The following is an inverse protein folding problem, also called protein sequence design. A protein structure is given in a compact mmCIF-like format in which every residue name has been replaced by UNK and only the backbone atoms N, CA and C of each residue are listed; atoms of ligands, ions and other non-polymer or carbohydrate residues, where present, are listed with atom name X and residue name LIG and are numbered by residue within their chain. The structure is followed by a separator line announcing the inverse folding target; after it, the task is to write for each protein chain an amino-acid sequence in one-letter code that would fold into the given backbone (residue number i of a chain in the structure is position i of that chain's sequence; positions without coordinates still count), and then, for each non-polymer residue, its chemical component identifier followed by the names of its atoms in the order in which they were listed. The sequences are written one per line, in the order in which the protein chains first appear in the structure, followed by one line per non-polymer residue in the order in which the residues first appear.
data_IF_366678273074
#
_entry.id   IF_366678273074
#
_cell.length_a   1.000
_cell.length_b   1.000
_cell.length_c   1.000
_cell.angle_alpha   90.00
_cell.angle_beta   90.00
_cell.angle_gamma   90.00
#
_symmetry.space_group_name_H-M   'P 1'
#
loop_
_entity.id
_entity.type
_entity.pdbx_description
1 polymer ?
#
# COMPACT_ATOMS: atom_id res chain seq x y z
N UNK A 1 -8.82 11.86 -8.26
CA UNK A 1 -8.01 11.10 -9.45
C UNK A 1 -6.87 10.96 -9.14
N UNK A 2 -5.89 11.56 -7.70
CA UNK A 2 -4.65 12.39 -8.28
C UNK A 2 -3.78 11.07 -7.33
N UNK A 3 -3.12 10.51 -8.35
CA UNK A 3 -2.32 9.59 -8.07
C UNK A 3 -1.07 10.08 -8.47
N UNK A 4 -0.04 9.55 -7.59
CA UNK A 4 1.25 10.13 -7.48
C UNK A 4 2.25 9.07 -7.73
N UNK A 5 2.49 8.70 -8.86
CA UNK A 5 3.55 7.69 -8.46
C UNK A 5 5.29 8.44 -9.06
N UNK A 6 5.85 7.90 -8.42
CA UNK A 6 7.26 8.36 -8.18
C UNK A 6 8.08 8.17 -9.14
N UNK A 7 9.14 8.02 -9.46
CA UNK A 7 9.88 7.73 -10.47
C UNK A 7 10.44 6.31 -10.08
N UNK A 8 10.29 5.43 -11.11
CA UNK A 8 11.42 3.88 -10.99
C UNK A 8 10.33 2.91 -10.36
N UNK A 9 8.55 3.19 -10.27
CA UNK A 9 8.05 2.41 -9.50
C UNK A 9 7.73 1.60 -10.24
N UNK A 10 7.60 -0.01 -10.22
CA UNK A 10 6.78 -0.96 -10.79
C UNK A 10 5.57 -1.49 -10.30
N UNK A 11 4.56 -1.51 -10.96
CA UNK A 11 3.22 -2.03 -10.50
C UNK A 11 2.63 -2.98 -11.13
N UNK A 12 2.36 -4.13 -10.61
CA UNK A 12 1.90 -5.52 -11.46
C UNK A 12 0.57 -5.20 -12.07
N UNK A 13 -0.39 -6.37 -12.44
CA UNK A 13 -1.57 -6.05 -13.48
C UNK A 13 -2.85 -6.17 -12.15
N UNK A 14 -4.03 -5.65 -12.93
CA UNK A 14 -5.18 -5.87 -11.86
C UNK A 14 -4.93 -4.59 -10.71
N UNK A 15 -4.24 -3.57 -10.02
CA UNK A 15 -4.17 -2.87 -9.42
C UNK A 15 -5.30 -2.17 -9.50
N UNK A 16 -5.56 -1.97 -8.71
CA UNK A 16 -6.53 -1.10 -8.10
C UNK A 16 -6.49 0.84 -7.07
N UNK A 17 -5.95 1.69 -7.45
CA UNK A 17 -5.53 2.40 -6.60
C UNK A 17 -5.84 3.83 -6.78
N UNK A 18 -6.46 4.18 -5.93
CA UNK A 18 -7.85 5.25 -5.68
C UNK A 18 -7.03 6.45 -5.29
N UNK A 19 -7.97 7.71 -5.38
CA UNK A 19 -6.90 8.90 -5.50
C UNK A 19 -6.33 9.31 -4.37
N UNK A 20 -5.70 10.29 -4.81
CA UNK A 20 -4.72 10.61 -3.75
C UNK A 20 -3.67 9.67 -2.80
N UNK A 21 -3.64 8.89 -4.06
CA UNK A 21 -2.10 7.71 -3.24
C UNK A 21 -0.82 8.49 -3.83
N UNK A 22 0.23 8.54 -3.01
CA UNK A 22 1.31 8.32 -3.04
C UNK A 22 2.29 7.43 -2.82
N UNK A 23 3.36 7.57 -3.99
CA UNK A 23 4.75 6.49 -4.03
C UNK A 23 5.71 7.10 -4.03
N UNK A 24 6.21 6.94 -2.94
CA UNK A 24 8.05 7.40 -2.91
C UNK A 24 8.56 6.56 -4.23
N UNK A 25 9.36 6.72 -5.14
CA UNK A 25 10.75 5.83 -5.82
C UNK A 25 10.99 4.94 -5.60
N UNK A 26 10.91 3.87 -6.66
CA UNK A 26 11.16 2.64 -6.74
C UNK A 26 10.56 1.75 -5.57
N UNK A 27 9.36 1.75 -5.80
CA UNK A 27 8.41 0.71 -4.88
C UNK A 27 8.35 -0.21 -6.09
N UNK A 28 7.92 -1.34 -5.29
CA UNK A 28 7.28 -2.64 -6.47
C UNK A 28 5.75 -3.47 -5.54
N UNK A 29 5.10 -3.36 -6.98
CA UNK A 29 3.73 -3.74 -6.23
C UNK A 29 3.92 -5.42 -7.06
N UNK A 30 3.26 -6.00 -6.61
CA UNK A 30 2.57 -7.75 -7.00
C UNK A 30 1.74 -7.11 -7.69
N UNK A 31 0.32 -8.09 -7.96
CA UNK A 31 -0.56 -7.94 -9.03
C UNK A 31 -1.73 -8.44 -7.82
N UNK A 32 -2.76 -7.54 -8.62
CA UNK A 32 -4.16 -7.77 -7.79
C UNK A 32 -4.00 -6.64 -6.26
N UNK A 33 -3.38 -5.83 -6.48
CA UNK A 33 -2.79 -5.12 -5.44
C UNK A 33 -4.12 -3.87 -4.91
N UNK A 34 -4.89 -3.43 -3.86
CA UNK A 34 -6.40 -2.45 -4.09
C UNK A 34 -5.81 -1.77 -2.48
N UNK A 35 -5.29 -0.45 -3.34
CA UNK A 35 -4.69 0.81 -2.32
C UNK A 35 -6.19 2.14 -2.32
N UNK A 36 -6.21 1.94 -1.07
CA UNK A 36 -7.59 3.12 -0.58
C UNK A 36 -7.12 4.35 -0.53
N UNK A 37 -7.82 5.40 -0.78
CA UNK A 37 -7.38 6.69 -0.90
C UNK A 37 -6.80 7.21 -0.05
N UNK A 38 -5.77 8.35 -0.62
CA UNK A 38 -4.92 9.05 0.51
C UNK A 38 -3.81 8.34 0.89
N UNK A 39 -3.90 6.54 0.59
CA UNK A 39 -2.28 6.26 1.70
C UNK A 39 -1.02 6.30 0.59
N UNK A 40 -0.30 6.45 1.31
CA UNK A 40 1.35 6.70 1.24
C UNK A 40 1.56 5.23 1.09
N UNK A 41 3.21 5.13 0.05
CA UNK A 41 3.92 4.02 0.21
C UNK A 41 5.15 4.47 0.17
N UNK A 42 5.99 4.34 1.69
CA UNK A 42 7.57 4.61 1.21
C UNK A 42 8.30 4.13 -0.03
N UNK A 43 9.32 4.84 -0.13
CA UNK A 43 10.28 4.19 -1.21
C UNK A 43 11.16 2.53 -0.90
N UNK A 44 11.54 2.43 -2.27
CA UNK A 44 12.34 0.76 -2.19
C UNK A 44 11.63 0.01 -1.46
N UNK A 45 10.36 0.06 -0.99
CA UNK A 45 9.06 -1.15 -0.54
C UNK A 45 9.06 -2.12 -1.53
N UNK A 46 8.10 -3.53 -1.48
CA UNK A 46 8.07 -4.25 -2.09
C UNK A 46 6.70 -4.69 -1.65
N UNK A 47 6.08 -4.66 -2.40
CA UNK A 47 4.34 -5.24 -1.97
C UNK A 47 4.20 -6.53 -2.35
N UNK A 48 3.55 -7.33 -2.18
CA UNK A 48 3.09 -8.59 -2.74
C UNK A 48 2.09 -8.40 -3.21
N UNK A 49 1.73 -9.55 -3.80
CA UNK A 49 0.72 -9.71 -4.78
C UNK A 49 -1.06 -9.70 -3.70
N UNK A 50 -1.81 -9.75 -3.94
CA UNK A 50 -3.36 -9.74 -3.34
C UNK A 50 -3.33 -9.46 -1.95
N UNK A 51 -2.92 -7.75 -2.25
CA UNK A 51 -2.51 -7.00 -0.66
C UNK A 51 -3.65 -6.11 -0.87
N UNK A 52 -4.27 -5.73 0.04
CA UNK A 52 -5.71 -4.38 0.52
C UNK A 52 -4.30 -3.67 1.22
N UNK A 53 -4.68 -2.39 1.00
CA UNK A 53 -4.20 -1.63 1.48
C UNK A 53 -5.38 -0.44 1.82
N UNK A 54 -5.33 -0.25 3.27
CA UNK A 54 -6.99 0.75 3.80
C UNK A 54 -6.45 2.03 3.49
N UNK A 55 -7.45 3.11 3.23
CA UNK A 55 -7.35 4.18 2.96
C UNK A 55 -6.32 5.16 4.17
N UNK A 56 -5.70 5.74 3.88
CA UNK A 56 -5.45 6.95 5.02
C UNK A 56 -3.91 6.21 5.74
N UNK A 57 -3.63 4.77 5.22
CA UNK A 57 -2.28 4.23 5.79
C UNK A 57 -1.55 4.96 4.93
N UNK A 58 0.21 4.74 5.87
CA UNK A 58 1.25 4.80 5.63
C UNK A 58 1.98 3.41 5.66
N UNK A 59 2.42 2.88 4.75
CA UNK A 59 3.40 2.05 4.35
C UNK A 59 4.62 2.29 4.43
N UNK A 60 5.72 1.68 5.41
CA UNK A 60 7.27 1.98 5.41
C UNK A 60 7.50 0.83 5.59
N UNK A 61 7.31 -0.35 5.84
CA UNK A 61 7.93 -2.14 5.52
C UNK A 61 7.37 -2.88 4.12
N UNK A 62 8.02 -3.63 3.78
CA UNK A 62 8.02 -4.64 2.49
C UNK A 62 6.52 -4.82 3.17
N UNK A 63 5.29 -5.28 2.25
CA UNK A 63 4.09 -5.92 2.60
C UNK A 63 3.92 -7.64 2.40
N UNK A 64 3.99 -9.00 3.14
CA UNK A 64 4.15 -9.76 2.11
C UNK A 64 2.88 -10.43 1.14
N UNK A 65 2.76 -11.44 0.60
CA UNK A 65 1.50 -11.42 -0.41
C UNK A 65 0.33 -11.71 0.10
N UNK A 66 -0.65 -11.51 -0.03
CA UNK A 66 -2.27 -11.88 0.97
C UNK A 66 -2.38 -11.40 1.92
N UNK A 67 -1.95 -9.79 2.38
CA UNK A 67 -1.61 -9.36 3.32
C UNK A 67 -2.75 -8.02 3.27
N UNK A 68 -3.39 -7.89 4.66
CA UNK A 68 -4.38 -6.77 4.93
C UNK A 68 -3.73 -5.79 5.45
N UNK A 69 -3.51 -4.33 5.29
CA UNK A 69 -2.46 -3.59 6.27
C UNK A 69 -3.61 -2.35 6.06
N UNK A 70 -3.70 -1.14 7.67
CA UNK A 70 -3.92 -0.47 7.70
C UNK A 70 -3.13 0.11 8.96
N UNK A 71 -3.45 1.54 9.15
CA UNK A 71 -3.01 2.73 9.96
C UNK A 71 -1.44 3.79 9.27
N UNK A 72 -0.82 3.90 10.50
CA UNK A 72 0.55 5.00 9.92
C UNK A 72 0.97 4.58 11.57
N UNK A 73 2.39 3.56 11.38
CA UNK A 73 3.10 2.93 10.18
C UNK A 73 1.82 1.68 9.75
N UNK A 74 1.48 1.38 8.64
CA UNK A 74 0.85 0.28 8.41
C UNK A 74 0.98 -1.20 9.06
N UNK A 75 -0.17 -2.06 9.69
CA UNK A 75 0.08 -2.70 10.18
C UNK A 75 -0.67 -3.75 9.94
N UNK A 76 -0.96 -5.30 10.14
CA UNK A 76 -1.84 -6.26 9.60
C UNK A 76 -3.24 -5.74 10.18
N UNK A 77 -4.25 -5.96 9.40
CA UNK A 77 -5.73 -5.28 10.16
C UNK A 77 -5.55 -5.94 11.54
N UNK A 78 -5.79 -7.14 11.72
CA UNK A 78 -6.13 -7.79 13.43
C UNK A 78 -5.54 -7.15 14.23
N UNK A 79 -3.75 -6.47 13.90
CA UNK A 79 -3.27 -5.97 14.75
C UNK A 79 -3.71 -4.60 15.24
N UNK A 80 -3.73 -3.51 14.16
CA UNK A 80 -4.51 -2.44 13.79
C UNK A 80 -5.78 -2.29 15.03
N UNK A 81 -6.67 -3.53 14.95
CA UNK A 81 -7.95 -3.41 15.63
C UNK A 81 -7.47 -3.65 16.74
N UNK A 82 -6.79 -4.45 17.44
CA UNK A 82 -6.11 -5.15 18.31
C UNK A 82 -5.81 -3.73 19.09
N UNK A 83 -4.97 -2.93 18.48
CA UNK A 83 -4.29 -1.55 19.00
C UNK A 83 -5.24 -0.25 19.60
N UNK A 84 -6.28 -0.71 18.80
CA UNK A 84 -7.40 0.54 19.05
C UNK A 84 -8.61 0.30 19.69
N UNK A 85 -8.46 -1.09 20.55
CA UNK A 85 -10.14 -1.26 20.95
C UNK A 85 -9.96 -0.31 22.06
#
# INVERSE_FOLDING_TARGET
NQVHIAHNNKIGNNCIIAGQVGFAGSSILGDNVMIGGQAGVSGHLKIGSNVQIGGGSGVINDIPDNTKVMGYPAKNLREFIKDNR
#
